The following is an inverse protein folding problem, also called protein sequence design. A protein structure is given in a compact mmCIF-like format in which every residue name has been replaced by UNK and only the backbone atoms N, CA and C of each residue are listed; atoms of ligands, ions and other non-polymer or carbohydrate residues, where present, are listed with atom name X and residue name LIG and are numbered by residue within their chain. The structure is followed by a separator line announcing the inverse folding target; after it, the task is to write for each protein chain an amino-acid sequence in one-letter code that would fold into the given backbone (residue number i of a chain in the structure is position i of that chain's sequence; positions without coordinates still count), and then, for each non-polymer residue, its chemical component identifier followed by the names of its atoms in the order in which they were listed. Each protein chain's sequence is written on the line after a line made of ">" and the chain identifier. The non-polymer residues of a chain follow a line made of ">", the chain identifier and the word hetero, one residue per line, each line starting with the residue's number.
data_IF_592142324813
#
_entry.id   IF_592142324813
#
_cell.length_a   1.000
_cell.length_b   1.000
_cell.length_c   1.000
_cell.angle_alpha   90.00
_cell.angle_beta   90.00
_cell.angle_gamma   90.00
#
_symmetry.space_group_name_H-M   'P 1'
#
loop_
_entity.id
_entity.type
_entity.pdbx_description
1 polymer ?
#
# COMPACT_ATOMS: atom_id res chain seq x y z
N UNK A 1 -19.31 10.08 53.45
CA UNK A 1 -18.67 11.17 52.51
C UNK A 1 -17.46 11.51 51.61
N UNK A 2 -16.46 12.08 52.40
CA UNK A 2 -15.64 12.11 51.85
C UNK A 2 -14.78 10.93 50.78
N UNK A 3 -14.98 10.18 50.73
CA UNK A 3 -14.80 9.06 50.20
C UNK A 3 -15.38 9.22 48.37
N UNK A 4 -17.04 9.62 48.51
CA UNK A 4 -17.94 9.70 47.81
C UNK A 4 -16.97 11.43 46.92
N UNK A 5 -16.88 11.91 47.36
CA UNK A 5 -16.30 13.45 47.13
C UNK A 5 -15.26 13.24 46.02
N UNK A 6 -14.12 12.20 46.58
CA UNK A 6 -13.36 11.78 46.00
C UNK A 6 -13.56 11.52 44.50
N UNK A 7 -14.23 10.59 44.54
CA UNK A 7 -14.89 9.66 43.28
C UNK A 7 -15.70 10.71 42.29
N UNK A 8 -16.68 11.80 42.40
CA UNK A 8 -17.07 12.42 41.75
C UNK A 8 -16.06 13.62 41.43
N UNK A 9 -15.05 13.85 42.09
CA UNK A 9 -14.02 14.77 41.31
C UNK A 9 -13.08 13.92 40.27
N UNK A 10 -12.93 12.56 40.64
CA UNK A 10 -12.24 11.77 40.12
C UNK A 10 -12.79 11.67 38.24
N UNK A 11 -14.16 11.20 38.60
CA UNK A 11 -14.78 11.40 37.27
C UNK A 11 -15.32 12.66 36.81
N UNK A 12 -15.22 13.51 37.46
CA UNK A 12 -15.13 15.31 36.48
C UNK A 12 -13.75 15.28 36.00
N UNK A 13 -12.84 14.82 36.00
CA UNK A 13 -11.40 15.14 35.94
C UNK A 13 -11.19 14.05 34.30
N UNK A 14 -11.55 12.77 34.80
CA UNK A 14 -11.69 12.33 33.46
C UNK A 14 -12.49 12.24 32.41
N UNK A 15 -14.30 13.08 32.69
CA UNK A 15 -14.35 13.73 31.38
C UNK A 15 -14.18 14.70 30.69
N UNK A 16 -13.68 16.18 31.50
CA UNK A 16 -12.67 17.18 30.99
C UNK A 16 -11.30 16.31 30.70
N UNK A 17 -10.55 15.38 30.72
CA UNK A 17 -9.78 14.64 29.79
C UNK A 17 -10.34 14.31 28.72
N UNK A 18 -11.28 13.74 28.47
CA UNK A 18 -11.67 12.93 26.95
C UNK A 18 -12.00 14.34 26.29
N UNK A 19 -13.15 15.00 27.24
CA UNK A 19 -13.05 16.29 26.05
C UNK A 19 -11.92 16.79 25.29
N UNK A 20 -10.90 17.05 26.82
CA UNK A 20 -9.55 17.44 25.83
C UNK A 20 -9.18 16.70 24.95
N UNK A 21 -9.04 15.12 24.94
CA UNK A 21 -8.45 14.40 24.13
C UNK A 21 -9.43 14.34 22.86
N UNK A 22 -11.10 14.61 22.75
CA UNK A 22 -11.60 14.63 21.54
C UNK A 22 -11.25 15.84 21.00
N UNK A 23 -11.40 17.37 21.23
CA UNK A 23 -11.10 18.31 20.90
C UNK A 23 -9.53 18.16 19.99
N UNK A 24 -8.48 18.04 20.53
CA UNK A 24 -7.38 17.51 19.78
C UNK A 24 -7.82 16.72 18.75
N UNK A 25 -8.32 15.75 18.98
CA UNK A 25 -8.72 14.37 17.15
C UNK A 25 -9.79 15.86 16.71
N UNK A 26 -10.75 16.50 16.56
CA UNK A 26 -11.21 17.30 16.18
C UNK A 26 -10.02 18.42 15.46
N UNK A 27 -9.33 18.48 15.94
CA UNK A 27 -8.32 19.55 15.09
C UNK A 27 -7.30 19.12 14.78
N UNK A 28 -6.58 17.64 14.61
CA UNK A 28 -5.65 17.10 13.91
C UNK A 28 -6.44 17.02 12.72
N UNK A 29 -7.98 16.59 12.96
CA UNK A 29 -8.62 15.82 11.66
C UNK A 29 -8.88 16.83 10.90
N UNK A 30 -8.81 18.10 11.30
CA UNK A 30 -9.32 19.57 10.48
C UNK A 30 -7.93 19.92 9.81
N UNK A 31 -6.61 19.78 10.29
CA UNK A 31 -5.81 19.90 9.57
C UNK A 31 -5.50 19.16 8.47
N UNK A 32 -5.32 17.37 8.89
CA UNK A 32 -5.47 16.56 7.87
C UNK A 32 -6.69 16.78 6.32
N UNK A 33 -7.95 17.20 6.86
CA UNK A 33 -8.61 17.64 5.71
C UNK A 33 -8.42 18.76 4.69
N UNK A 34 -7.43 20.21 5.67
CA UNK A 34 -7.12 20.98 4.84
C UNK A 34 -6.13 20.70 4.17
N UNK A 35 -4.94 20.21 4.36
CA UNK A 35 -4.02 19.49 3.89
C UNK A 35 -4.45 18.49 2.65
N UNK A 36 -5.17 17.58 2.68
CA UNK A 36 -6.23 16.99 1.41
C UNK A 36 -6.43 17.72 0.43
N UNK A 37 -7.33 19.06 0.91
CA UNK A 37 -7.67 20.14 -0.11
C UNK A 37 -6.67 21.22 -0.70
N UNK A 38 -4.99 20.80 -0.51
CA UNK A 38 -4.33 20.96 -1.26
C UNK A 38 -4.12 22.93 -1.04
N UNK A 39 -4.56 23.70 0.37
CA UNK A 39 -4.79 24.40 0.74
C UNK A 39 -3.73 25.18 2.39
N UNK A 40 -2.69 24.21 2.40
CA UNK A 40 -1.71 24.14 2.77
C UNK A 40 -0.02 24.77 2.15
N UNK A 41 -0.04 25.85 2.13
CA UNK A 41 1.48 26.24 1.48
C UNK A 41 2.64 26.59 2.06
N UNK A 42 2.00 26.14 3.09
CA UNK A 42 3.11 26.56 4.44
C UNK A 42 2.84 26.05 5.81
N UNK A 43 3.67 25.29 6.34
CA UNK A 43 2.91 24.69 7.73
C UNK A 43 3.34 24.98 8.81
N UNK A 44 4.18 26.76 8.82
CA UNK A 44 4.07 27.37 9.92
C UNK A 44 3.37 28.27 10.37
N UNK A 45 2.67 28.95 9.03
CA UNK A 45 1.32 30.20 9.00
C UNK A 45 -0.19 29.61 9.91
N UNK A 46 -0.20 28.94 9.22
CA UNK A 46 -1.62 28.07 9.82
C UNK A 46 -1.83 27.35 10.87
N UNK A 47 -0.92 27.46 11.54
CA UNK A 47 -1.06 26.84 12.82
C UNK A 47 -1.57 28.43 13.89
N UNK A 48 -1.22 29.41 13.39
CA UNK A 48 -1.05 30.34 14.40
C UNK A 48 -2.53 30.68 14.11
N UNK A 49 -3.56 30.95 12.94
CA UNK A 49 -4.30 31.32 12.24
C UNK A 49 -5.64 30.36 12.99
N UNK A 50 -5.44 29.48 12.94
CA UNK A 50 -6.14 28.38 13.75
C UNK A 50 -6.53 28.55 15.22
N UNK A 51 -5.87 29.60 15.72
CA UNK A 51 -6.70 29.78 16.79
C UNK A 51 -7.09 30.82 17.19
N UNK A 52 -7.34 31.78 15.87
CA UNK A 52 -8.17 33.24 16.22
C UNK A 52 -9.65 32.96 15.39
N UNK A 53 -9.76 31.73 15.07
CA UNK A 53 -11.19 31.40 14.72
C UNK A 53 -12.21 30.79 15.47
N UNK A 54 -12.24 31.17 16.85
CA UNK A 54 -12.85 30.34 17.74
C UNK A 54 -14.32 30.90 18.13
N UNK A 55 -14.68 32.13 17.65
CA UNK A 55 -16.02 32.69 17.51
C UNK A 55 -17.11 32.38 16.11
N UNK A 56 -16.38 31.89 15.16
CA UNK A 56 -17.35 31.69 13.85
C UNK A 56 -17.71 30.36 13.12
N UNK A 57 -17.33 29.58 14.43
CA UNK A 57 -18.15 28.21 13.92
C UNK A 57 -18.99 27.76 14.22
N UNK A 58 -19.78 28.45 15.24
CA UNK A 58 -21.35 28.36 15.91
C UNK A 58 -22.51 28.26 14.69
N UNK A 59 -22.26 28.97 13.76
CA UNK A 59 -22.92 28.94 12.89
C UNK A 59 -23.27 27.92 11.46
N UNK A 60 -22.63 26.76 11.74
CA UNK A 60 -22.52 25.78 10.93
C UNK A 60 -22.81 24.16 10.98
N UNK A 61 -23.11 24.11 12.38
CA UNK A 61 -23.61 22.89 12.65
C UNK A 61 -25.17 22.57 13.02
N UNK A 62 -26.22 22.30 12.45
CA UNK A 62 -27.24 21.42 12.43
C UNK A 62 -26.97 20.94 11.14
N UNK A 63 -26.02 20.22 10.65
CA UNK A 63 -26.05 18.54 10.26
C UNK A 63 -26.69 17.63 11.05
N UNK A 64 -27.90 17.19 10.91
CA UNK A 64 -28.63 15.82 11.60
C UNK A 64 -27.12 15.08 11.79
N UNK A 65 -27.18 14.60 13.28
CA UNK A 65 -26.42 13.51 13.47
C UNK A 65 -26.78 12.24 12.55
N UNK A 66 -26.24 11.44 11.99
CA UNK A 66 -26.73 10.14 11.08
C UNK A 66 -26.94 9.36 12.28
N UNK A 67 -28.27 8.57 12.36
CA UNK A 67 -28.22 7.55 12.84
C UNK A 67 -27.32 6.59 12.95
N UNK A 68 -27.25 5.86 14.00
CA UNK A 68 -26.34 4.40 14.82
C UNK A 68 -26.25 3.39 13.54
N UNK A 69 -27.54 3.06 13.06
CA UNK A 69 -28.04 2.56 11.72
C UNK A 69 -27.51 3.05 10.46
N UNK A 70 -27.10 4.31 10.16
CA UNK A 70 -26.62 4.74 9.21
C UNK A 70 -24.92 4.73 9.04
N UNK A 71 -25.00 4.94 9.98
CA UNK A 71 -23.37 4.62 10.58
C UNK A 71 -22.77 2.78 10.39
N UNK A 72 -23.66 2.36 11.21
CA UNK A 72 -24.03 0.78 10.88
C UNK A 72 -23.14 -0.06 9.10
N UNK A 73 -24.54 0.76 8.55
CA UNK A 73 -24.95 0.49 7.06
C UNK A 73 -23.66 0.76 6.09
N UNK A 74 -23.27 2.12 6.62
CA UNK A 74 -22.15 2.55 6.09
C UNK A 74 -20.80 1.89 6.06
N UNK A 75 -20.65 1.49 7.34
CA UNK A 75 -19.69 0.43 7.88
C UNK A 75 -19.73 -1.58 6.86
N UNK A 76 -21.02 -1.56 7.06
CA UNK A 76 -20.94 -2.69 6.23
C UNK A 76 -20.91 -2.76 4.84
N UNK A 77 -21.03 -1.50 4.00
CA UNK A 77 -20.95 -1.31 3.01
C UNK A 77 -19.55 -1.07 2.27
N UNK A 78 -18.72 -0.70 3.34
CA UNK A 78 -17.41 -0.44 2.81
C UNK A 78 -16.93 -1.69 3.36
N UNK A 79 -17.08 -1.97 4.41
CA UNK A 79 -16.46 -3.61 4.12
C UNK A 79 -16.88 -5.06 3.75
N UNK A 80 -18.12 -4.76 3.02
CA UNK A 80 -18.56 -5.30 1.36
C UNK A 80 -17.53 -5.24 0.22
N UNK A 81 -17.04 -4.03 0.33
CA UNK A 81 -16.25 -3.62 -0.90
C UNK A 81 -14.73 -3.88 -0.30
N UNK A 82 -14.03 -4.13 0.70
CA UNK A 82 -12.83 -4.39 1.05
C UNK A 82 -13.05 -6.10 0.57
N UNK A 83 -14.24 -6.97 1.01
CA UNK A 83 -14.15 -8.42 0.92
C UNK A 83 -14.66 -8.82 -0.85
N UNK A 84 -14.47 -7.72 -1.42
CA UNK A 84 -15.23 -8.09 -2.76
C UNK A 84 -13.37 -8.22 -4.22
N UNK A 85 -12.99 -7.57 -3.32
CA UNK A 85 -10.75 -7.02 -4.01
C UNK A 85 -10.09 -7.84 -3.05
N UNK A 86 -10.03 -9.92 -3.55
CA UNK A 86 -9.58 -10.49 -3.16
C UNK A 86 -8.18 -10.25 -3.92
N UNK A 87 -7.40 -9.23 -3.33
CA UNK A 87 -6.10 -8.80 -3.88
C UNK A 87 -5.35 -10.03 -3.92
N UNK A 88 -4.52 -10.14 -5.23
CA UNK A 88 -4.00 -11.46 -5.18
C UNK A 88 -2.24 -11.14 -4.80
N UNK A 89 -2.39 -12.02 -3.95
CA UNK A 89 -1.15 -12.23 -3.04
C UNK A 89 -0.26 -12.60 -3.53
N UNK A 90 1.09 -11.33 -3.64
CA UNK A 90 2.49 -11.62 -4.51
C UNK A 90 3.18 -12.08 -3.01
N UNK A 91 3.86 -13.39 -2.77
CA UNK A 91 4.65 -13.43 -1.79
C UNK A 91 6.14 -13.15 -1.98
N UNK A 92 6.91 -12.68 -1.76
CA UNK A 92 8.51 -12.64 -2.97
C UNK A 92 9.36 -12.82 -1.77
N UNK A 93 9.95 -13.75 -1.36
CA UNK A 93 11.47 -13.96 -0.97
C UNK A 93 12.65 -13.10 -1.22
N UNK A 94 12.94 -12.69 -0.16
CA UNK A 94 14.18 -11.45 -0.18
C UNK A 94 15.74 -12.12 -0.39
N UNK A 95 15.72 -13.45 0.23
CA UNK A 95 16.54 -14.49 -0.48
C UNK A 95 16.64 -15.00 -1.86
N UNK A 96 15.92 -14.97 -2.64
CA UNK A 96 15.35 -15.15 -3.90
C UNK A 96 15.70 -13.73 -4.76
N UNK A 97 15.61 -12.59 -4.14
CA UNK A 97 16.32 -11.47 -4.99
C UNK A 97 17.26 -11.28 -4.37
N UNK A 98 17.79 -11.29 -3.53
CA UNK A 98 19.33 -11.20 -3.54
C UNK A 98 20.09 -12.13 -2.02
N UNK A 99 20.28 -13.36 -2.23
CA UNK A 99 20.75 -14.27 -1.83
C UNK A 99 22.37 -13.83 -1.13
N UNK A 100 22.32 -14.11 -0.22
CA UNK A 100 23.46 -13.71 0.82
C UNK A 100 24.69 -14.70 0.49
N UNK A 101 25.44 -14.68 -0.84
CA UNK A 101 26.73 -15.35 -0.93
C UNK A 101 27.83 -14.79 -1.12
N UNK A 102 28.62 -15.47 -1.64
CA UNK A 102 30.18 -14.66 -1.46
C UNK A 102 30.46 -13.85 -2.80
N UNK A 103 29.67 -14.31 -4.13
CA UNK A 103 29.49 -13.34 -5.47
C UNK A 103 28.28 -11.96 -5.15
N UNK A 104 27.30 -11.88 -4.12
CA UNK A 104 26.54 -10.61 -4.02
C UNK A 104 27.39 -9.65 -2.65
N UNK A 105 28.44 -10.57 -2.02
CA UNK A 105 29.14 -9.90 -0.76
C UNK A 105 30.38 -9.11 -2.25
N UNK A 106 30.85 -10.07 -3.25
CA UNK A 106 32.13 -9.39 -3.37
C UNK A 106 31.89 -8.43 -4.43
N UNK A 107 30.08 -8.40 -5.01
CA UNK A 107 29.79 -7.19 -6.05
C UNK A 107 29.56 -6.06 -4.95
N UNK A 108 29.85 -6.24 -3.19
CA UNK A 108 29.50 -4.83 -2.89
C UNK A 108 27.92 -4.28 -2.76
N UNK A 109 27.10 -5.54 -2.96
CA UNK A 109 25.74 -5.43 -2.55
C UNK A 109 25.56 -5.84 -1.15
N UNK A 110 25.98 -6.11 -0.14
CA UNK A 110 26.26 -6.19 1.01
C UNK A 110 27.38 -5.28 2.55
N UNK A 111 26.84 -4.64 3.19
CA UNK A 111 27.67 -3.88 4.25
C UNK A 111 28.44 -5.01 4.80
N UNK A 112 29.73 -4.79 5.54
CA UNK A 112 30.14 -5.16 6.53
C UNK A 112 29.86 -6.30 7.43
N UNK A 113 28.69 -5.69 7.90
CA UNK A 113 27.79 -6.50 8.86
C UNK A 113 27.21 -7.39 8.31
N UNK A 114 27.06 -7.78 7.26
CA UNK A 114 26.16 -8.63 6.51
C UNK A 114 25.04 -8.91 6.60
N UNK A 115 24.43 -7.75 7.05
CA UNK A 115 22.54 -8.03 7.36
C UNK A 115 22.24 -6.46 6.55
N UNK A 116 22.77 -5.40 6.43
CA UNK A 116 22.31 -4.65 5.99
C UNK A 116 22.81 -4.76 4.48
N UNK A 117 22.09 -3.93 3.12
CA UNK A 117 22.26 -3.75 2.19
C UNK A 117 22.64 -2.49 1.76
N UNK A 118 23.92 -2.58 1.05
CA UNK A 118 24.46 -0.98 0.17
C UNK A 118 24.03 -0.91 -0.60
N UNK A 119 23.89 0.82 -1.05
CA UNK A 119 23.05 1.24 -1.60
C UNK A 119 23.30 0.95 -3.22
N UNK A 120 24.07 0.34 -3.88
CA UNK A 120 24.24 -0.98 -4.58
C UNK A 120 22.87 -2.12 -4.44
N UNK A 121 23.31 -2.45 -3.14
CA UNK A 121 22.68 -4.13 -3.23
C UNK A 121 20.92 -3.63 -3.08
N UNK A 122 20.32 -2.25 -2.40
CA UNK A 122 19.15 -1.99 -2.43
C UNK A 122 18.72 -1.23 -4.21
N UNK A 123 19.57 -1.07 -4.92
CA UNK A 123 19.45 -0.99 -6.07
C UNK A 123 18.98 -2.44 -7.29
N UNK A 124 19.74 -3.15 -6.72
CA UNK A 124 19.26 -4.22 -7.61
C UNK A 124 18.01 -5.56 -6.86
N UNK A 125 18.02 -4.94 -5.37
CA UNK A 125 16.66 -5.29 -5.11
C UNK A 125 15.83 -5.37 -5.82
N UNK A 126 15.56 -3.30 -5.70
CA UNK A 126 14.51 -2.72 -6.25
C UNK A 126 14.44 -3.06 -7.84
N UNK A 127 14.87 -3.29 -8.67
CA UNK A 127 15.46 -3.58 -9.82
C UNK A 127 14.30 -4.92 -10.16
N UNK A 128 15.21 -5.85 -9.67
CA UNK A 128 14.47 -7.44 -9.65
C UNK A 128 12.92 -7.45 -9.23
N UNK A 129 12.38 -6.35 -8.21
CA UNK A 129 11.79 -6.69 -7.52
C UNK A 129 10.17 -6.02 -8.26
N UNK A 130 10.83 -4.68 -9.01
CA UNK A 130 10.08 -3.83 -10.32
C UNK A 130 9.55 -4.88 -11.45
N UNK A 131 10.16 -5.98 -11.62
CA UNK A 131 10.05 -6.66 -12.51
C UNK A 131 8.94 -8.02 -12.07
N UNK A 132 9.09 -8.37 -11.05
CA UNK A 132 8.12 -9.26 -10.45
C UNK A 132 7.13 -8.19 -10.01
N UNK A 133 6.79 -7.27 -9.92
CA UNK A 133 5.78 -6.36 -9.71
C UNK A 133 5.11 -6.07 -11.25
N UNK A 134 6.04 -5.55 -11.73
CA UNK A 134 5.09 -4.60 -13.09
C UNK A 134 3.87 -5.78 -13.92
N UNK A 135 3.48 -7.39 -13.87
CA UNK A 135 2.18 -7.52 -13.84
C UNK A 135 1.66 -7.39 -13.11
N UNK A 136 1.32 -7.31 -11.90
CA UNK A 136 0.28 -6.79 -10.81
C UNK A 136 -0.09 -5.26 -10.67
N UNK A 137 0.91 -4.59 -11.15
CA UNK A 137 0.68 -2.62 -11.21
C UNK A 137 0.02 -2.52 -12.81
N UNK A 138 0.67 -3.44 -13.68
CA UNK A 138 -0.16 -3.23 -14.99
C UNK A 138 -1.88 -3.52 -14.82
N UNK A 139 -1.85 -5.20 -14.51
CA UNK A 139 -3.54 -5.37 -14.06
C UNK A 139 -3.96 -4.18 -13.34
N UNK A 140 -3.78 -3.73 -12.27
CA UNK A 140 -4.42 -2.92 -11.09
C UNK A 140 -4.35 -1.48 -12.15
N UNK A 141 -3.96 -0.98 -13.02
CA UNK A 141 -3.95 0.50 -13.76
C UNK A 141 -5.29 -0.40 -14.58
N UNK A 142 -5.00 -1.11 -15.26
CA UNK A 142 -6.00 -1.66 -16.42
C UNK A 142 -7.64 -1.89 -15.93
N UNK A 143 -7.63 -2.26 -14.00
CA UNK A 143 -8.78 -2.46 -13.56
C UNK A 143 -9.35 -1.19 -12.98
N UNK A 144 -8.14 -0.16 -12.96
CA UNK A 144 -8.54 1.10 -12.57
C UNK A 144 -9.13 1.96 -13.91
N UNK A 145 -8.51 1.58 -14.77
CA UNK A 145 -9.34 2.37 -15.87
C UNK A 145 -10.70 1.82 -16.94
N UNK A 146 -10.73 0.46 -16.35
CA UNK A 146 -12.36 -0.13 -16.49
C UNK A 146 -13.10 0.65 -15.35
N UNK A 147 -12.79 0.06 -14.36
CA UNK A 147 -13.68 0.91 -13.07
C UNK A 147 -14.30 2.78 -13.14
N UNK A 148 -13.15 3.58 -13.99
CA UNK A 148 -13.30 4.91 -14.00
C UNK A 148 -14.29 5.05 -15.49
N UNK A 149 -13.90 4.47 -16.18
CA UNK A 149 -14.81 4.20 -17.40
C UNK A 149 -15.98 4.13 -17.51
N UNK A 150 -16.43 2.79 -16.26
CA UNK A 150 -17.85 2.32 -15.78
C UNK A 150 -18.57 3.53 -14.73
N UNK A 151 -17.53 4.14 -13.70
CA UNK A 151 -18.54 5.55 -12.83
C UNK A 151 -19.07 6.79 -13.43
N UNK A 152 -18.67 7.09 -14.95
CA UNK A 152 -18.67 8.14 -15.90
C UNK A 152 -20.09 7.95 -16.36
N UNK A 153 -20.70 6.88 -16.54
CA UNK A 153 -21.93 6.52 -17.28
C UNK A 153 -23.12 5.86 -16.14
N UNK A 154 -22.90 6.17 -14.98
CA UNK A 154 -23.79 5.36 -14.52
C UNK A 154 -25.08 6.49 -13.86
N UNK A 155 -25.18 7.59 -15.09
CA UNK A 155 -26.09 8.65 -15.07
C UNK A 155 -27.19 8.12 -16.08
N UNK A 156 -26.96 7.31 -16.90
CA UNK A 156 -27.72 6.19 -17.65
C UNK A 156 -27.52 6.61 -19.38
N UNK A 157 -26.17 7.12 -19.51
CA UNK A 157 -25.68 7.41 -21.14
C UNK A 157 -24.28 6.32 -21.45
N UNK A 158 -24.48 5.61 -22.22
CA UNK A 158 -23.64 5.28 -22.73
C UNK A 158 -23.03 4.35 -22.25
N UNK A 159 -22.59 3.26 -22.78
CA UNK A 159 -21.40 2.15 -22.37
C UNK A 159 -19.99 2.60 -22.25
N UNK A 160 -19.15 1.96 -21.96
CA UNK A 160 -17.54 2.67 -21.71
C UNK A 160 -17.11 2.91 -23.44
N UNK A 161 -16.22 4.19 -23.46
CA UNK A 161 -15.78 4.25 -24.72
C UNK A 161 -15.16 3.00 -25.03
N UNK A 162 -15.19 2.85 -26.52
CA UNK A 162 -14.79 1.40 -27.25
C UNK A 162 -13.23 1.93 -27.07
N UNK A 163 -12.46 3.67 -27.15
CA UNK A 163 -11.05 3.62 -26.71
C UNK A 163 -10.32 2.85 -25.96
N UNK A 164 -11.48 3.41 -24.59
CA UNK A 164 -10.96 2.75 -23.06
C UNK A 164 -11.17 0.96 -23.02
N UNK A 165 -11.54 0.56 -24.13
CA UNK A 165 -11.64 -0.80 -23.75
C UNK A 165 -10.41 -1.43 -24.82
N UNK A 166 -10.13 -0.32 -26.22
CA UNK A 166 -8.98 -0.85 -27.05
C UNK A 166 -7.69 -0.40 -26.21
N UNK A 167 -7.30 0.46 -25.45
CA UNK A 167 -6.53 1.05 -24.52
C UNK A 167 -6.03 0.08 -23.27
N UNK A 168 -7.27 -0.90 -22.86
CA UNK A 168 -6.99 -1.61 -22.35
C UNK A 168 -6.56 -3.51 -22.59
N UNK A 169 -7.43 -2.92 -23.27
CA UNK A 169 -7.02 -4.74 -24.34
C UNK A 169 -5.21 -4.52 -25.10
N UNK A 170 -4.86 -3.12 -25.35
CA UNK A 170 -3.40 -3.26 -25.82
C UNK A 170 -2.64 -3.09 -24.51
N UNK A 171 -2.57 -3.17 -23.08
CA UNK A 171 -2.45 -3.41 -22.31
C UNK A 171 -1.85 -4.63 -21.72
N UNK A 172 -2.71 -5.52 -22.05
CA UNK A 172 -2.85 -6.56 -21.94
C UNK A 172 -2.32 -7.32 -22.80
N UNK A 173 -2.18 -7.10 -23.89
CA UNK A 173 -1.41 -8.00 -25.25
C UNK A 173 -0.20 -7.46 -25.41
N UNK A 174 0.79 -6.08 -24.53
CA UNK A 174 1.36 -5.80 -24.22
C UNK A 174 2.55 -6.73 -23.20
N UNK A 175 1.41 -7.09 -21.85
CA UNK A 175 1.99 -8.28 -20.94
C UNK A 175 2.20 -9.40 -21.57
N UNK A 176 1.21 -9.95 -22.44
CA UNK A 176 1.16 -11.21 -22.99
C UNK A 176 2.26 -11.76 -24.29
N UNK A 177 2.36 -10.21 -25.25
CA UNK A 177 3.06 -10.58 -26.30
C UNK A 177 4.90 -10.63 -25.52
N UNK A 178 5.07 -9.59 -23.83
CA UNK A 178 6.64 -9.51 -23.31
C UNK A 178 6.49 -10.78 -22.44
N UNK A 179 5.41 -11.87 -22.70
CA UNK A 179 5.61 -12.69 -21.31
C UNK A 179 5.11 -14.18 -21.22
N UNK A 180 5.57 -14.84 -22.40
CA UNK A 180 6.06 -15.78 -22.74
C UNK A 180 7.51 -15.76 -22.55
N UNK A 181 7.87 -15.29 -21.25
CA UNK A 181 9.49 -15.88 -21.09
C UNK A 181 9.64 -17.10 -21.51
N UNK A 182 10.25 -17.10 -22.63
CA UNK A 182 10.92 -18.28 -22.85
C UNK A 182 11.85 -19.03 -21.79
N UNK A 183 11.20 -19.84 -20.81
CA UNK A 183 11.77 -20.58 -19.57
C UNK A 183 13.04 -21.03 -19.33
N UNK A 184 13.88 -20.25 -20.39
CA UNK A 184 15.47 -20.18 -20.05
C UNK A 184 16.31 -18.94 -21.01
N UNK A 185 15.57 -17.83 -21.15
CA UNK A 185 16.52 -17.14 -21.74
C UNK A 185 16.48 -15.25 -21.38
N UNK A 186 15.90 -15.09 -20.74
CA UNK A 186 15.82 -13.27 -20.34
C UNK A 186 15.81 -13.14 -19.07
N UNK A 187 16.96 -13.50 -18.17
CA UNK A 187 17.65 -13.11 -16.89
C UNK A 187 18.52 -12.78 -16.93
N UNK A 188 18.36 -11.27 -17.38
CA UNK A 188 19.84 -10.30 -17.17
C UNK A 188 20.95 -10.73 -17.59
N UNK A 189 21.46 -10.03 -18.94
CA UNK A 189 22.40 -9.97 -19.47
C UNK A 189 23.26 -8.51 -18.58
N UNK A 190 23.74 -9.02 -17.33
CA UNK A 190 24.28 -7.98 -16.93
C UNK A 190 25.72 -7.81 -17.41
N UNK A 191 26.26 -6.70 -17.93
CA UNK A 191 27.44 -6.98 -18.95
C UNK A 191 28.84 -7.05 -18.67
N UNK A 192 28.78 -8.39 -17.90
CA UNK A 192 29.98 -9.70 -17.91
C UNK A 192 29.53 -10.64 -17.54
N UNK A 193 28.82 -11.79 -17.49
CA UNK A 193 29.39 -13.11 -16.75
C UNK A 193 29.96 -14.10 -17.60
N UNK A 194 31.30 -14.34 -16.88
CA UNK A 194 31.81 -15.65 -17.71
C UNK A 194 30.95 -16.67 -17.66
N UNK A 195 31.01 -17.95 -18.58
CA UNK A 195 29.84 -19.13 -18.27
C UNK A 195 29.11 -19.66 -16.80
N UNK A 196 27.72 -19.39 -16.87
CA UNK A 196 27.13 -19.72 -15.45
C UNK A 196 27.78 -21.51 -15.31
N UNK A 197 28.50 -21.01 -14.18
CA UNK A 197 28.94 -22.25 -13.19
C UNK A 197 27.97 -22.99 -12.71
N UNK A 198 27.61 -24.12 -13.63
CA UNK A 198 26.65 -25.21 -13.30
C UNK A 198 26.07 -25.33 -11.70
N UNK A 199 27.01 -25.54 -10.95
CA UNK A 199 26.91 -25.34 -9.65
C UNK A 199 25.45 -24.63 -8.84
N UNK A 200 25.35 -23.49 -8.86
CA UNK A 200 24.53 -22.38 -8.51
C UNK A 200 23.38 -22.83 -9.15
N UNK A 201 23.15 -22.62 -9.63
CA UNK A 201 21.65 -23.53 -10.37
C UNK A 201 20.97 -24.73 -10.11
N UNK A 202 22.20 -25.98 -9.92
CA UNK A 202 22.04 -27.16 -9.61
C UNK A 202 21.86 -26.82 -8.15
N UNK A 203 22.96 -25.66 -7.23
CA UNK A 203 22.50 -25.72 -5.66
C UNK A 203 20.92 -25.09 -5.87
N UNK A 204 20.83 -24.02 -5.91
CA UNK A 204 18.95 -23.28 -5.97
C UNK A 204 18.11 -24.49 -6.37
N UNK A 205 17.73 -25.33 -8.09
CA UNK A 205 17.02 -26.63 -7.87
C UNK A 205 17.60 -27.27 -6.27
N UNK A 206 17.86 -27.56 -6.18
CA UNK A 206 18.53 -28.63 -5.01
C UNK A 206 17.53 -27.94 -3.67
N UNK A 207 17.68 -26.71 -3.58
CA UNK A 207 16.81 -25.98 -2.13
C UNK A 207 15.79 -26.17 -2.54
N UNK A 208 15.16 -25.90 -3.33
CA UNK A 208 13.78 -25.74 -3.63
C UNK A 208 12.96 -26.89 -3.68
N UNK A 209 13.64 -27.56 -4.31
CA UNK A 209 13.13 -29.18 -3.96
C UNK A 209 13.42 -29.42 -2.67
N UNK A 210 14.46 -29.18 -1.91
CA UNK A 210 13.85 -29.37 -0.50
C UNK A 210 13.16 -28.88 0.27
N UNK A 211 12.73 -27.60 0.40
CA UNK A 211 11.73 -26.50 0.74
C UNK A 211 10.48 -26.98 0.07
N UNK A 212 10.13 -28.01 -0.78
CA UNK A 212 8.78 -27.85 -1.33
C UNK A 212 8.67 -29.56 -0.59
N UNK A 213 9.78 -30.35 -0.48
CA UNK A 213 9.14 -31.28 0.14
C UNK A 213 8.75 -31.11 1.56
N UNK A 214 9.51 -30.44 2.15
CA UNK A 214 9.75 -29.83 3.43
C UNK A 214 8.09 -29.59 3.83
N UNK A 215 7.33 -28.75 3.08
CA UNK A 215 5.92 -28.14 2.81
C UNK A 215 4.98 -29.17 2.77
N UNK A 216 5.40 -30.54 2.24
CA UNK A 216 4.33 -31.76 1.89
C UNK A 216 4.35 -32.40 3.16
N UNK A 217 5.24 -32.24 3.92
CA UNK A 217 5.65 -33.29 5.46
C UNK A 217 4.72 -32.61 6.48
N UNK A 218 4.51 -31.39 6.29
CA UNK A 218 4.00 -30.89 7.55
C UNK A 218 2.18 -29.97 7.14
N UNK A 219 2.03 -30.88 6.40
CA UNK A 219 0.22 -30.80 6.28
C UNK A 219 -0.42 -32.58 6.68
#
# INVERSE_FOLDING_TARGET
>A
EREWKKEVLLHQHQEEEERRKAARRLRANAVLANWARGRCSSTAGAYVKALDMEDEVEAASEEAVPSLDAVLERLRLEDARDQQLELPELFVSMGSLLPHGPRACAAGCWEKDRVHFTREGSRVIGRRLAVLLQPLVSKLAASRLLERGAEVNSDGAEAPSLEAFLDAFRLEDELDGAGKPSAGKALLVLDDPGPPRDWEEAAALRLQRILRAERFRTS
#
